data_IF_286571094267
#
_entry.id   IF_286571094267
#
_cell.length_a   1.000
_cell.length_b   1.000
_cell.length_c   1.000
_cell.angle_alpha   90.00
_cell.angle_beta   90.00
_cell.angle_gamma   90.00
#
_symmetry.space_group_name_H-M   'P 1'
#
loop_
_entity.id
_entity.type
_entity.pdbx_description
1 polymer ?
#
# COMPACT_ATOMS: atom_id res chain seq x y z
N UNK A 1 10.87 16.20 7.24
CA UNK A 1 9.21 15.66 7.46
C UNK A 1 9.22 14.71 8.50
N UNK A 2 8.48 14.68 9.46
CA UNK A 2 7.98 13.82 10.91
C UNK A 2 6.49 13.53 10.77
N UNK A 3 5.66 12.19 10.53
CA UNK A 3 4.22 12.37 10.45
C UNK A 3 3.72 12.43 11.53
N UNK A 4 2.63 13.25 12.18
CA UNK A 4 2.23 12.90 13.55
C UNK A 4 1.62 12.17 13.89
N UNK A 5 1.78 11.59 14.97
CA UNK A 5 1.14 10.20 16.03
C UNK A 5 -0.37 10.43 15.74
N UNK A 6 -1.56 9.42 15.58
CA UNK A 6 -2.84 9.88 15.14
C UNK A 6 -3.37 10.13 16.22
N UNK A 7 -4.21 11.43 16.04
CA UNK A 7 -4.92 11.52 17.35
C UNK A 7 -4.13 12.82 18.02
N UNK A 8 -2.91 13.34 17.65
CA UNK A 8 -2.03 13.91 18.24
C UNK A 8 -0.92 15.03 17.60
N UNK A 9 -0.45 15.99 17.95
CA UNK A 9 0.34 16.71 16.88
C UNK A 9 2.10 16.72 17.40
N UNK A 10 1.83 15.73 17.87
CA UNK A 10 3.34 14.85 18.45
C UNK A 10 3.77 14.32 17.53
N UNK A 11 5.43 14.90 16.52
CA UNK A 11 5.74 13.81 15.32
C UNK A 11 5.83 12.11 15.99
N UNK A 12 6.05 11.39 14.81
CA UNK A 12 6.50 9.99 15.49
C UNK A 12 8.30 10.00 15.55
N UNK A 13 9.02 9.79 16.55
CA UNK A 13 10.37 9.79 16.51
C UNK A 13 10.77 9.18 16.11
N UNK A 14 10.31 7.90 15.59
CA UNK A 14 10.75 6.64 14.67
C UNK A 14 10.37 6.58 13.31
N UNK A 15 9.53 7.86 12.87
CA UNK A 15 9.15 8.02 11.53
C UNK A 15 9.50 8.98 10.82
N UNK A 16 10.57 8.75 9.74
CA UNK A 16 10.90 10.36 9.33
C UNK A 16 11.07 10.31 7.42
N UNK A 17 11.31 11.41 6.92
CA UNK A 17 12.18 11.53 6.05
C UNK A 17 12.83 12.81 5.81
N UNK A 18 13.85 12.91 5.05
CA UNK A 18 14.55 14.20 5.04
C UNK A 18 15.51 13.89 3.50
N UNK A 19 15.61 15.31 3.30
CA UNK A 19 17.05 15.62 2.34
C UNK A 19 18.30 15.53 2.98
N UNK A 20 19.42 14.81 2.22
CA UNK A 20 20.66 14.49 3.29
C UNK A 20 21.86 15.06 1.81
N UNK A 21 22.46 15.41 2.12
CA UNK A 21 23.42 16.27 1.31
C UNK A 21 25.05 15.99 1.71
N UNK A 22 25.61 14.98 1.22
CA UNK A 22 27.19 14.76 1.05
C UNK A 22 27.90 15.74 1.36
N UNK A 23 29.27 15.79 1.59
CA UNK A 23 30.34 16.70 1.56
C UNK A 23 30.88 16.66 0.31
N UNK A 24 30.39 16.42 -0.93
CA UNK A 24 30.64 16.73 -2.38
C UNK A 24 29.23 17.20 -3.08
N UNK A 25 28.47 17.47 -1.70
CA UNK A 25 26.90 18.32 -2.60
C UNK A 25 25.80 17.59 -3.17
N UNK A 26 26.31 16.13 -3.00
CA UNK A 26 25.00 15.30 -3.58
C UNK A 26 24.09 15.31 -2.76
N UNK A 27 22.81 15.29 -3.15
CA UNK A 27 21.61 15.18 -2.37
C UNK A 27 21.11 13.73 -2.60
N UNK A 28 20.67 13.33 -1.65
CA UNK A 28 19.75 12.12 -1.18
C UNK A 28 18.63 12.20 -0.54
N UNK A 29 17.87 11.24 -0.53
CA UNK A 29 16.78 10.92 0.41
C UNK A 29 16.88 10.18 1.38
N UNK A 30 16.61 10.23 3.14
CA UNK A 30 16.48 9.34 3.95
C UNK A 30 15.15 9.06 4.09
N UNK A 31 15.12 7.66 4.15
CA UNK A 31 13.58 7.50 4.83
C UNK A 31 13.65 6.54 5.87
N UNK A 32 13.06 6.30 7.22
CA UNK A 32 13.09 5.84 8.47
C UNK A 32 11.66 5.30 8.47
N UNK A 33 11.52 4.06 9.39
CA UNK A 33 10.01 3.89 9.60
C UNK A 33 8.75 3.77 8.88
N UNK A 34 8.77 4.58 7.87
CA UNK A 34 7.77 4.93 6.91
C UNK A 34 7.29 4.02 6.37
N UNK A 35 5.68 4.10 5.65
CA UNK A 35 5.47 3.08 4.81
C UNK A 35 5.95 2.14 3.73
N UNK A 36 6.50 2.93 3.34
CA UNK A 36 8.00 2.11 2.05
C UNK A 36 8.93 1.21 2.97
N UNK A 37 9.24 1.50 4.27
CA UNK A 37 9.78 0.59 4.76
C UNK A 37 9.60 -0.69 5.70
N UNK A 38 7.90 -0.58 5.20
CA UNK A 38 7.33 -1.59 5.94
C UNK A 38 6.99 -2.85 5.34
N UNK A 39 6.97 -4.29 5.78
CA UNK A 39 6.55 -5.31 4.82
C UNK A 39 5.07 -5.69 4.65
N UNK A 40 4.20 -4.74 5.26
CA UNK A 40 2.48 -4.66 5.32
C UNK A 40 1.79 -3.90 4.05
N UNK A 41 2.59 -3.52 3.42
CA UNK A 41 2.74 -2.46 2.37
C UNK A 41 2.71 -3.00 1.23
N UNK A 42 2.26 -2.36 0.33
CA UNK A 42 2.06 -3.20 -1.70
C UNK A 42 3.66 -2.24 -1.83
N UNK A 43 3.73 -2.85 -2.92
CA UNK A 43 4.72 -2.19 -4.22
C UNK A 43 4.10 -0.63 -4.43
N UNK A 44 2.56 -0.67 -4.55
CA UNK A 44 2.38 0.60 -4.99
C UNK A 44 2.60 1.77 -3.99
N UNK A 45 2.14 1.18 -2.81
CA UNK A 45 2.21 2.43 -1.77
C UNK A 45 3.49 3.20 -1.44
N UNK A 46 4.51 2.24 -1.63
CA UNK A 46 5.90 2.36 -1.20
C UNK A 46 6.66 3.16 -2.40
N UNK A 47 6.28 2.77 -3.66
CA UNK A 47 6.60 4.10 -5.05
C UNK A 47 5.80 5.29 -4.88
N UNK A 48 4.27 5.14 -4.57
CA UNK A 48 4.21 5.85 -4.13
C UNK A 48 4.23 7.53 -3.07
N UNK A 49 4.70 6.68 -1.78
CA UNK A 49 5.29 7.72 -0.78
C UNK A 49 6.95 7.97 -1.19
N UNK A 50 7.50 7.29 -1.93
CA UNK A 50 9.12 7.85 -2.02
C UNK A 50 8.35 9.20 -3.49
N UNK A 51 8.01 8.87 -4.52
CA UNK A 51 7.68 9.16 -5.69
C UNK A 51 6.89 10.95 -4.84
N UNK A 52 6.29 11.01 -4.11
CA UNK A 52 5.55 11.96 -3.36
C UNK A 52 6.26 12.91 -2.36
N UNK A 53 7.48 12.00 -1.69
CA UNK A 53 8.16 12.91 -1.04
C UNK A 53 9.15 13.71 -1.48
N UNK A 54 10.09 12.75 -2.90
CA UNK A 54 10.63 13.51 -3.35
C UNK A 54 10.22 14.62 -4.14
N UNK A 55 9.12 14.50 -4.82
CA UNK A 55 8.79 15.49 -5.18
C UNK A 55 8.37 17.02 -4.31
N UNK A 56 7.56 16.58 -3.16
CA UNK A 56 7.49 17.78 -1.95
C UNK A 56 9.40 18.04 -1.60
N UNK A 57 10.02 17.82 -1.20
CA UNK A 57 11.30 17.56 -0.45
C UNK A 57 12.29 18.56 -1.76
N UNK A 58 11.83 18.02 -3.22
CA UNK A 58 12.12 19.27 -4.25
C UNK A 58 11.74 20.57 -5.18
N UNK A 59 10.42 19.91 -4.21
CA UNK A 59 9.59 21.65 -4.29
C UNK A 59 9.15 21.63 -6.41
N UNK A 60 9.00 20.35 -6.61
CA UNK A 60 8.46 19.76 -7.46
C UNK A 60 7.28 19.64 -7.57
N UNK A 61 5.81 19.60 -8.69
CA UNK A 61 5.25 19.29 -8.90
C UNK A 61 4.27 18.13 -8.17
N UNK A 62 4.02 18.02 -7.23
CA UNK A 62 2.97 16.60 -6.54
C UNK A 62 2.00 16.56 -6.46
N UNK A 63 1.07 17.74 -6.85
CA UNK A 63 -0.42 17.87 -7.11
C UNK A 63 -0.95 16.69 -7.95
N UNK A 64 -0.16 17.34 -9.26
CA UNK A 64 -0.58 16.35 -10.24
C UNK A 64 -0.30 14.82 -10.89
N UNK A 65 1.48 14.97 -9.66
CA UNK A 65 1.40 13.11 -9.28
C UNK A 65 0.50 12.33 -8.51
N UNK A 66 -0.17 13.28 -7.60
CA UNK A 66 -1.27 12.47 -6.87
C UNK A 66 -2.45 12.04 -7.85
N UNK A 67 -2.69 13.02 -8.70
CA UNK A 67 -4.09 13.10 -9.44
C UNK A 67 -3.48 11.40 -10.49
N UNK A 68 -2.68 11.93 -10.91
CA UNK A 68 -2.12 11.02 -12.31
C UNK A 68 -1.91 9.36 -11.68
N UNK A 69 -1.17 9.57 -10.45
CA UNK A 69 -0.98 8.22 -9.82
C UNK A 69 -2.51 7.58 -9.01
N UNK A 70 -3.17 8.16 -9.11
CA UNK A 70 -4.68 7.49 -8.74
C UNK A 70 -5.61 7.28 -9.42
N UNK A 71 -5.44 8.24 -10.95
CA UNK A 71 -6.13 7.74 -11.88
C UNK A 71 -5.34 6.63 -12.64
N UNK A 72 -4.12 6.56 -12.83
CA UNK A 72 -3.03 5.50 -13.11
C UNK A 72 -3.65 3.71 -12.56
N UNK A 73 -3.99 4.01 -11.11
CA UNK A 73 -4.49 2.75 -10.19
C UNK A 73 -6.00 2.31 -10.52
N UNK A 74 -6.69 3.28 -10.76
CA UNK A 74 -7.73 3.05 -11.26
C UNK A 74 -8.08 2.42 -12.66
N UNK A 75 -7.37 2.73 -13.54
CA UNK A 75 -7.14 2.33 -14.83
C UNK A 75 -6.75 1.20 -14.91
N UNK A 76 -6.17 0.55 -13.41
CA UNK A 76 -5.47 -1.14 -13.14
C UNK A 76 -4.10 -1.16 -14.48
N UNK A 77 -3.30 0.09 -14.59
CA UNK A 77 -2.14 0.54 -15.12
C UNK A 77 -1.06 0.12 -14.06
N UNK A 78 -1.16 -0.11 -12.76
CA UNK A 78 0.20 -0.52 -11.92
C UNK A 78 -0.79 -2.07 -11.28
N UNK A 79 -1.52 -2.82 -11.56
CA UNK A 79 -1.79 -4.11 -11.52
C UNK A 79 -0.58 -4.67 -10.73
N UNK A 80 0.53 -5.02 -11.35
CA UNK A 80 1.54 -5.47 -11.00
C UNK A 80 1.84 -5.57 -9.45
N UNK A 81 1.71 -3.90 -8.66
CA UNK A 81 2.16 -3.42 -7.40
C UNK A 81 1.15 -3.48 -6.78
N UNK A 82 0.10 -3.93 -6.82
CA UNK A 82 -1.07 -4.24 -6.07
C UNK A 82 -0.33 -5.44 -5.07
N UNK A 83 0.33 -6.44 -5.50
CA UNK A 83 0.79 -7.61 -4.62
C UNK A 83 0.74 -7.64 -3.30
N UNK A 84 -0.05 -7.70 -2.14
CA UNK A 84 0.11 -8.04 -1.11
C UNK A 84 1.37 -9.37 -0.63
N UNK A 85 2.51 -9.38 0.18
CA UNK A 85 3.09 -10.40 0.60
C UNK A 85 3.34 -10.41 1.68
N UNK A 86 2.72 -11.55 2.51
CA UNK A 86 2.62 -11.60 3.98
C UNK A 86 2.95 -13.17 4.11
N UNK A 87 3.62 -13.11 5.61
CA UNK A 87 3.65 -14.38 6.14
C UNK A 87 2.64 -14.60 6.63
N UNK A 88 2.08 -16.56 6.86
CA UNK A 88 1.34 -16.70 7.62
C UNK A 88 2.26 -17.29 9.23
N UNK A 89 2.03 -16.99 10.21
CA UNK A 89 3.07 -17.48 11.44
C UNK A 89 2.67 -18.83 12.30
N UNK A 90 1.36 -18.83 11.90
CA UNK A 90 0.86 -20.03 12.75
C UNK A 90 -0.10 -21.01 11.67
N UNK A 91 -0.05 -21.99 12.14
CA UNK A 91 -0.63 -23.18 11.22
C UNK A 91 -2.25 -22.40 10.95
N UNK A 92 -2.89 -22.89 9.84
CA UNK A 92 -4.21 -22.41 9.09
C UNK A 92 -5.43 -22.48 9.94
N UNK A 93 -5.33 -23.95 10.91
CA UNK A 93 -6.71 -24.10 11.37
C UNK A 93 -6.62 -23.13 13.13
N UNK A 94 -5.23 -22.59 13.31
CA UNK A 94 -4.84 -21.76 14.50
C UNK A 94 -5.91 -20.46 14.53
N UNK A 95 -6.37 -20.32 13.39
CA UNK A 95 -6.64 -18.58 12.95
C UNK A 95 -8.44 -18.91 13.12
N UNK A 96 -8.54 -18.91 14.15
CA UNK A 96 -10.13 -19.04 14.84
C UNK A 96 -11.13 -17.61 14.83
N UNK A 97 -10.60 -16.89 15.21
CA UNK A 97 -11.31 -15.57 15.48
C UNK A 97 -10.29 -14.26 14.50
N UNK A 98 -11.25 -13.49 13.79
CA UNK A 98 -10.40 -12.16 13.62
C UNK A 98 -9.54 -12.71 12.66
N UNK A 99 -9.81 -13.09 11.62
CA UNK A 99 -9.02 -14.18 10.74
C UNK A 99 -8.60 -12.85 8.94
N UNK A 100 -7.28 -12.66 9.17
CA UNK A 100 -7.04 -11.64 8.25
C UNK A 100 -6.63 -12.17 7.24
N UNK A 101 -7.05 -10.85 6.35
CA UNK A 101 -6.54 -11.26 4.87
C UNK A 101 -5.96 -12.50 4.21
N UNK A 102 -4.67 -12.06 4.70
CA UNK A 102 -4.02 -13.15 4.10
C UNK A 102 -3.88 -14.50 4.53
N UNK A 103 -4.73 -14.77 5.35
CA UNK A 103 -5.56 -16.00 5.84
C UNK A 103 -6.51 -16.58 4.72
N UNK A 104 -7.44 -15.77 5.10
CA UNK A 104 -8.66 -15.72 4.14
C UNK A 104 -8.38 -15.87 2.39
N UNK A 105 -7.00 -15.17 2.23
CA UNK A 105 -6.61 -15.96 0.85
C UNK A 105 -6.17 -16.87 0.85
N UNK A 106 -5.28 -17.62 1.96
CA UNK A 106 -4.89 -19.03 1.92
C UNK A 106 -5.55 -20.09 1.74
N UNK A 107 -6.12 -19.91 2.56
CA UNK A 107 -7.78 -20.97 2.59
C UNK A 107 -8.41 -21.11 0.93
N UNK A 108 -8.62 -19.97 0.44
CA UNK A 108 -8.76 -19.99 -0.93
C UNK A 108 -7.62 -20.97 -1.62
N UNK A 109 -6.47 -20.90 -1.38
CA UNK A 109 -5.12 -21.00 -2.07
C UNK A 109 -5.25 -23.28 -1.88
N UNK A 110 -5.84 -23.21 -0.99
CA UNK A 110 -5.71 -24.63 -0.37
C UNK A 110 -6.96 -25.22 -1.20
N UNK A 111 -8.12 -24.97 -0.81
CA UNK A 111 -9.47 -25.44 -1.28
C UNK A 111 -9.70 -25.56 -2.86
N UNK A 112 -8.53 -24.39 -3.66
CA UNK A 112 -8.26 -24.39 -4.80
C UNK A 112 -7.01 -25.58 -5.61
N UNK A 113 -6.22 -25.73 -4.60
CA UNK A 113 -4.97 -26.69 -4.60
C UNK A 113 -6.05 -28.55 -4.49
N UNK A 114 -6.93 -28.47 -3.83
CA UNK A 114 -7.48 -29.64 -3.71
C UNK A 114 -8.77 -30.03 -4.55
N UNK A 115 -9.05 -28.83 -5.04
CA UNK A 115 -9.63 -29.01 -6.42
C UNK A 115 -9.40 -29.50 -7.55
N UNK A 116 -8.04 -29.38 -7.72
CA UNK A 116 -6.93 -29.17 -8.83
C UNK A 116 -6.36 -30.73 -8.52
N UNK A 117 -6.17 -31.63 -7.58
CA UNK A 117 -5.22 -32.54 -7.44
C UNK A 117 -4.12 -31.84 -6.51
N UNK A 118 -3.95 -31.12 -6.46
CA UNK A 118 -2.27 -30.21 -5.94
C UNK A 118 -2.32 -30.70 -4.37
N UNK A 119 -1.25 -30.83 -3.78
CA UNK A 119 -1.05 -30.87 -2.17
C UNK A 119 -1.57 -29.52 -1.75
N UNK A 120 -2.24 -29.20 -0.41
CA UNK A 120 -2.43 -28.20 0.47
C UNK A 120 -0.56 -27.47 0.68
N UNK A 121 -0.62 -26.09 0.67
CA UNK A 121 0.55 -25.21 0.48
C UNK A 121 0.85 -25.07 2.01
N UNK A 122 -0.58 -24.30 1.91
CA UNK A 122 -0.79 -23.37 3.36
C UNK A 122 -0.67 -23.80 4.86
N UNK A 123 -0.93 -25.19 4.79
CA UNK A 123 -1.52 -25.65 6.44
C UNK A 123 -0.46 -25.39 7.54
N UNK A 124 0.90 -25.40 7.32
CA UNK A 124 1.82 -25.21 8.65
C UNK A 124 2.47 -23.85 8.05
N UNK A 125 1.08 -22.63 7.62
CA UNK A 125 1.79 -21.26 7.30
C UNK A 125 2.90 -21.22 5.90
N UNK A 126 3.52 -19.81 5.81
CA UNK A 126 4.34 -19.89 5.07
C UNK A 126 4.06 -18.22 4.36
N UNK A 127 4.44 -17.77 3.54
CA UNK A 127 4.51 -16.88 2.49
C UNK A 127 3.27 -17.00 1.64
N UNK A 128 2.24 -16.37 1.39
CA UNK A 128 1.32 -15.95 0.49
C UNK A 128 1.08 -14.44 -0.26
N UNK A 129 0.72 -14.65 -1.34
CA UNK A 129 1.01 -13.72 -2.66
C UNK A 129 -0.83 -13.59 -2.85
N UNK A 130 -1.41 -12.45 -2.82
CA UNK A 130 -2.33 -12.21 -2.64
C UNK A 130 -3.06 -10.41 -2.85
N UNK A 131 -3.98 -10.79 -3.60
CA UNK A 131 -4.40 -9.08 -4.05
C UNK A 131 -5.87 -8.89 -3.32
N UNK A 132 -6.09 -7.79 -3.05
CA UNK A 132 -7.45 -7.68 -2.80
C UNK A 132 -8.75 -7.38 -4.25
N UNK A 133 -9.79 -8.29 -3.67
CA UNK A 133 -10.41 -8.22 -4.99
C UNK A 133 -11.83 -7.70 -4.44
N UNK A 134 -12.80 -7.65 -5.08
CA UNK A 134 -14.37 -6.53 -4.54
C UNK A 134 -15.17 -7.71 -3.83
N UNK A 135 -14.69 -9.54 -4.12
CA UNK A 135 -15.13 -10.23 -3.28
C UNK A 135 -14.25 -10.32 -1.68
N UNK A 136 -13.05 -9.67 -1.56
CA UNK A 136 -12.46 -9.58 -0.63
C UNK A 136 -10.91 -10.35 -1.58
N UNK A 137 -10.11 -10.84 -0.18
CA UNK A 137 -8.53 -11.28 -0.44
C UNK A 137 -8.47 -12.41 -1.56
N UNK A 138 -7.89 -12.70 -2.48
CA UNK A 138 -7.99 -13.51 -3.48
C UNK A 138 -6.37 -14.25 -3.35
N UNK A 139 -5.96 -15.33 -3.61
CA UNK A 139 -4.58 -15.46 -3.84
C UNK A 139 -4.06 -15.48 -5.37
N UNK A 140 -3.15 -14.97 -5.50
CA UNK A 140 -2.68 -14.65 -6.68
C UNK A 140 -2.70 -15.29 -8.15
N UNK A 141 -2.54 -16.46 -7.65
CA UNK A 141 -2.24 -17.18 -9.11
C UNK A 141 -3.49 -18.07 -9.13
N UNK A 142 -4.65 -18.06 -8.30
CA UNK A 142 -5.88 -18.37 -8.77
C UNK A 142 -7.26 -17.11 -8.41
N UNK A 143 -6.68 -15.77 -8.89
CA UNK A 143 -7.53 -14.98 -8.60
C UNK A 143 -8.85 -15.17 -9.71
N UNK A 144 -9.88 -15.07 -9.21
CA UNK A 144 -11.14 -14.52 -9.96
C UNK A 144 -11.79 -13.87 -10.51
N UNK A 145 -12.08 -12.78 -9.20
CA UNK A 145 -12.86 -11.68 -9.18
C UNK A 145 -11.84 -10.59 -9.63
N UNK A 146 -12.65 -9.47 -10.31
CA UNK A 146 -11.64 -8.03 -10.78
C UNK A 146 -11.23 -7.43 -9.14
N UNK A 147 -10.03 -6.70 -9.52
CA UNK A 147 -9.10 -6.23 -8.50
C UNK A 147 -10.45 -5.00 -7.69
N UNK A 148 -10.19 -4.92 -6.60
CA UNK A 148 -10.78 -3.60 -6.31
C UNK A 148 -9.64 -2.62 -5.76
N UNK A 149 -9.60 -1.61 -7.00
CA UNK A 149 -9.27 -0.60 -7.28
C UNK A 149 -9.32 0.45 -5.92
N UNK A 150 -10.52 0.78 -5.50
CA UNK A 150 -11.07 1.75 -4.60
C UNK A 150 -10.68 1.21 -3.57
N UNK A 151 -10.10 -0.08 -2.64
CA UNK A 151 -9.95 -0.65 -1.47
C UNK A 151 -8.31 0.03 -1.44
N UNK A 152 -7.57 -0.14 -2.97
CA UNK A 152 -5.87 -0.02 -2.91
C UNK A 152 -5.91 1.74 -2.86
N UNK A 153 -6.91 2.52 -3.46
CA UNK A 153 -7.07 4.08 -3.14
C UNK A 153 -7.34 4.56 -1.91
N UNK A 154 -8.05 3.76 -1.25
CA UNK A 154 -8.61 4.01 -0.07
C UNK A 154 -7.12 3.97 1.38
N UNK A 155 -7.11 2.69 0.99
CA UNK A 155 -6.12 1.77 2.44
C UNK A 155 -4.53 1.92 2.00
N UNK A 156 -4.09 2.26 0.62
CA UNK A 156 -2.96 2.49 0.46
C UNK A 156 -2.50 3.98 -0.04
N UNK A 157 -3.11 4.52 -0.55
CA UNK A 157 -2.87 5.80 -1.12
C UNK A 157 -3.13 6.68 -0.41
N UNK A 158 -4.49 7.30 -0.06
CA UNK A 158 -4.95 8.47 0.79
C UNK A 158 -4.37 8.39 2.40
N UNK A 159 -4.24 7.29 2.88
CA UNK A 159 -3.34 7.39 4.43
C UNK A 159 -2.05 8.19 4.20
N UNK A 160 -1.40 7.95 3.15
CA UNK A 160 -0.18 7.95 2.68
C UNK A 160 0.20 9.70 2.02
N UNK A 161 -0.83 9.80 1.25
CA UNK A 161 -1.25 11.09 1.07
C UNK A 161 -1.37 12.27 1.93
N UNK A 162 -2.57 11.92 2.82
CA UNK A 162 -3.01 12.70 4.12
C UNK A 162 -1.68 12.86 4.67
N UNK A 163 -1.17 11.80 5.00
CA UNK A 163 0.19 12.44 6.43
C UNK A 163 0.91 13.29 5.65
N UNK A 164 1.16 13.53 4.63
CA UNK A 164 1.82 14.39 3.65
C UNK A 164 1.32 16.07 3.18
N UNK A 165 -0.34 16.05 2.80
CA UNK A 165 -0.90 16.97 1.89
C UNK A 165 -1.89 17.68 3.81
N UNK A 166 -1.84 17.11 4.88
CA UNK A 166 -2.42 17.48 5.93
C UNK A 166 -1.62 18.89 6.29
N UNK A 167 -0.45 18.64 6.70
CA UNK A 167 0.28 19.36 7.46
C UNK A 167 0.59 20.84 6.56
N UNK A 168 0.22 20.56 5.11
CA UNK A 168 0.61 21.74 4.05
C UNK A 168 -1.03 22.33 3.86
N UNK A 169 -2.06 21.69 4.69
CA UNK A 169 -3.37 22.59 4.64
C UNK A 169 -3.73 22.15 3.41
N UNK A 170 -4.25 20.68 2.87
CA UNK A 170 -4.49 20.34 1.82
C UNK A 170 -4.96 18.80 2.07
N UNK A 171 -6.12 18.00 1.77
CA UNK A 171 -6.12 16.71 1.47
C UNK A 171 -6.20 15.97 -0.03
N UNK A 172 -6.05 14.26 0.44
CA UNK A 172 -6.31 13.47 -0.89
C UNK A 172 -7.64 14.04 -1.26
N UNK A 173 -8.91 13.91 -1.14
CA UNK A 173 -9.74 13.74 -1.28
C UNK A 173 -10.46 15.17 -2.25
N UNK A 174 -10.42 16.30 -1.83
CA UNK A 174 -10.37 17.48 -2.15
C UNK A 174 -9.29 17.57 -3.53
N UNK A 175 -8.40 16.93 -3.40
CA UNK A 175 -7.22 17.11 -4.42
C UNK A 175 -7.49 16.26 -5.58
N UNK A 176 -8.28 15.27 -5.56
CA UNK A 176 -8.60 14.39 -6.63
C UNK A 176 -9.97 14.87 -7.23
N UNK A 177 -11.06 15.10 -6.41
CA UNK A 177 -12.12 15.34 -6.99
C UNK A 177 -12.51 16.69 -7.71
N UNK A 178 -12.06 17.55 -7.14
CA UNK A 178 -11.81 18.76 -8.26
C UNK A 178 -11.14 18.73 -9.44
N UNK A 179 -10.57 17.30 -10.11
CA UNK A 179 -11.05 17.38 -11.39
C UNK A 179 -11.72 16.66 -11.87
N UNK A 180 -12.76 15.95 -11.18
CA UNK A 180 -14.00 15.11 -11.91
C UNK A 180 -15.06 16.37 -12.75
N UNK A 181 -14.90 17.43 -12.25
CA UNK A 181 -16.04 18.60 -12.52
C UNK A 181 -15.25 18.90 -14.15
N UNK A 182 -13.94 18.57 -14.50
CA UNK A 182 -13.67 19.42 -15.70
C UNK A 182 -13.84 18.71 -16.96
N UNK A 183 -14.73 17.49 -16.65
CA UNK A 183 -14.61 16.21 -17.95
C UNK A 183 -16.40 16.25 -18.19
#
# INVERSE_FOLDING_TARGET
>A
FMPTIRGSDVGSKKRYAGLSVDAAGNESMIYRGLEMARSDWTPLARQFQEGLLSRVFQGAPYREFIIEYAHSTLAGKKDDLLIYRKRLRHRLDAYVANVPPQVRAARIADEYNDRVGRPRQYQNGGWIQYVMTRNGPEPLESRRSRIDYEHYLAKQIKPIADSILIPLGEDFVTLTSSQQELF
#
